data_IF_376743105803
#
_entry.id   IF_376743105803
#
_cell.length_a   1.000
_cell.length_b   1.000
_cell.length_c   1.000
_cell.angle_alpha   90.00
_cell.angle_beta   90.00
_cell.angle_gamma   90.00
#
_symmetry.space_group_name_H-M   'P 1'
#
loop_
_entity.id
_entity.type
_entity.pdbx_description
1 polymer ?
#
# COMPACT_ATOMS: atom_id res chain seq x y z
N UNK A 1 9.78 -10.82 -10.18
CA UNK A 1 9.45 -11.66 -10.18
C UNK A 1 7.99 -11.29 -10.19
N UNK A 2 7.13 -11.31 -10.78
CA UNK A 2 5.83 -11.48 -11.44
C UNK A 2 4.80 -12.07 -10.09
N UNK A 3 4.34 -11.33 -9.38
CA UNK A 3 3.43 -11.45 -7.81
C UNK A 3 1.56 -11.50 -8.27
N UNK A 4 1.17 -11.92 -9.27
CA UNK A 4 -0.70 -12.36 -9.60
C UNK A 4 -0.85 -12.79 -8.51
N UNK A 5 -1.91 -12.49 -7.59
CA UNK A 5 -2.83 -12.63 -6.50
C UNK A 5 -4.11 -12.55 -6.53
N UNK A 6 -5.00 -13.18 -7.62
CA UNK A 6 -6.50 -12.68 -7.92
C UNK A 6 -6.97 -13.62 -6.98
N UNK A 7 -6.65 -14.75 -6.33
CA UNK A 7 -7.51 -14.99 -5.00
C UNK A 7 -7.85 -14.02 -4.11
N UNK A 8 -6.35 -13.35 -3.91
CA UNK A 8 -6.81 -12.25 -2.96
C UNK A 8 -7.60 -11.27 -3.69
N UNK A 9 -8.76 -10.75 -2.06
CA UNK A 9 -9.49 -9.27 -2.14
C UNK A 9 -8.60 -8.45 -2.10
N UNK A 10 -7.64 -8.29 -1.18
CA UNK A 10 -6.74 -7.34 -1.25
C UNK A 10 -6.37 -6.73 -2.54
N UNK A 11 -5.68 -8.18 -3.56
CA UNK A 11 -4.76 -7.59 -5.22
C UNK A 11 -5.65 -6.69 -6.00
N UNK A 12 -7.32 -7.62 -5.90
CA UNK A 12 -8.21 -6.60 -6.25
C UNK A 12 -8.48 -5.16 -6.40
N UNK A 13 -8.39 -5.00 -4.74
CA UNK A 13 -8.75 -3.98 -4.31
C UNK A 13 -7.49 -2.87 -4.94
N UNK A 14 -6.62 -3.17 -4.89
CA UNK A 14 -5.28 -2.31 -5.51
C UNK A 14 -5.69 -2.79 -7.21
N UNK A 15 -5.71 -3.31 -7.51
CA UNK A 15 -6.15 -3.22 -8.79
C UNK A 15 -6.92 -2.03 -9.38
N UNK A 16 -7.93 -1.96 -8.97
CA UNK A 16 -9.55 -1.05 -9.33
C UNK A 16 -8.29 0.26 -8.65
N UNK A 17 -7.68 0.22 -7.57
CA UNK A 17 -7.04 1.27 -7.06
C UNK A 17 -6.28 2.42 -8.43
N UNK A 18 -5.12 0.79 -8.82
CA UNK A 18 -3.95 0.88 -9.63
C UNK A 18 -4.38 2.04 -11.00
N UNK A 19 -5.88 1.13 -11.23
CA UNK A 19 -6.47 1.43 -12.41
C UNK A 19 -7.36 3.35 -12.67
N UNK A 20 -8.30 3.45 -11.51
CA UNK A 20 -8.44 4.48 -10.79
C UNK A 20 -7.50 5.79 -10.98
N UNK A 21 -6.14 5.42 -10.37
CA UNK A 21 -5.07 6.21 -10.54
C UNK A 21 -4.69 6.39 -11.78
N UNK A 22 -4.69 5.30 -12.71
CA UNK A 22 -4.07 5.76 -13.85
C UNK A 22 -5.02 6.49 -14.56
N UNK A 23 -6.71 6.75 -14.55
CA UNK A 23 -7.41 7.75 -15.05
C UNK A 23 -6.63 8.94 -14.23
N UNK A 24 -6.58 9.30 -12.96
CA UNK A 24 -6.10 10.47 -12.48
C UNK A 24 -5.25 10.98 -13.10
N UNK A 25 -4.29 10.35 -13.54
CA UNK A 25 -2.85 10.58 -14.13
C UNK A 25 -3.34 11.38 -15.65
N UNK A 26 -4.45 10.57 -16.25
CA UNK A 26 -4.90 10.70 -17.67
C UNK A 26 -5.35 11.93 -17.74
N UNK A 27 -5.71 12.73 -16.67
CA UNK A 27 -6.28 14.29 -16.34
C UNK A 27 -8.16 13.84 -16.54
N UNK A 28 -8.50 12.56 -15.49
CA UNK A 28 -9.70 12.83 -15.42
C UNK A 28 -9.88 12.83 -14.28
N UNK A 29 -10.00 13.97 -13.68
CA UNK A 29 -10.31 14.46 -12.06
C UNK A 29 -10.79 13.69 -11.21
N UNK A 30 -11.60 12.60 -11.70
CA UNK A 30 -12.53 11.88 -11.12
C UNK A 30 -12.27 10.67 -10.82
N UNK A 31 -10.93 10.30 -11.37
CA UNK A 31 -10.44 8.95 -11.11
C UNK A 31 -9.33 9.12 -9.86
N UNK A 32 -9.12 9.97 -9.70
CA UNK A 32 -8.06 10.55 -8.30
C UNK A 32 -9.29 10.69 -7.27
N UNK A 33 -10.28 11.34 -6.93
CA UNK A 33 -11.52 11.14 -5.61
C UNK A 33 -11.97 9.78 -5.66
N UNK A 34 -12.12 8.88 -6.83
CA UNK A 34 -12.22 7.77 -6.64
C UNK A 34 -11.72 6.10 -6.19
N UNK A 35 -10.46 6.93 -6.06
CA UNK A 35 -9.10 6.24 -5.59
C UNK A 35 -9.07 6.23 -4.20
N UNK A 36 -9.36 7.89 -3.57
CA UNK A 36 -9.46 8.43 -2.11
C UNK A 36 -11.06 7.48 -1.43
N UNK A 37 -12.01 7.43 -2.18
CA UNK A 37 -12.96 6.68 -2.28
C UNK A 37 -12.94 5.00 -1.77
N UNK A 38 -12.29 4.84 -2.66
CA UNK A 38 -12.38 3.27 -2.65
C UNK A 38 -11.33 2.85 -1.80
N UNK A 39 -9.81 3.68 -1.43
CA UNK A 39 -8.77 3.49 -0.64
C UNK A 39 -9.83 3.80 0.56
N UNK A 40 -10.36 4.63 1.45
CA UNK A 40 -11.21 4.85 2.50
C UNK A 40 -11.99 3.64 2.90
N UNK A 41 -12.59 3.23 1.52
CA UNK A 41 -13.80 1.65 1.96
C UNK A 41 -12.78 0.61 2.53
N UNK A 42 -11.56 0.90 1.76
CA UNK A 42 -10.84 -0.80 1.65
C UNK A 42 -10.38 -0.52 3.26
N UNK A 43 -9.93 0.53 3.88
CA UNK A 43 -9.78 0.96 5.16
C UNK A 43 -10.20 0.79 6.05
N UNK A 44 -11.64 1.02 6.20
CA UNK A 44 -12.91 0.35 6.66
C UNK A 44 -12.62 -0.75 6.89
N UNK A 45 -13.12 -1.48 5.68
CA UNK A 45 -13.39 -3.06 5.31
C UNK A 45 -12.10 -3.63 6.57
N UNK A 46 -10.79 -3.16 6.29
CA UNK A 46 -9.88 -4.26 6.98
C UNK A 46 -9.72 -3.59 8.64
N UNK A 47 -10.05 -2.35 8.46
CA UNK A 47 -9.86 -2.15 10.45
C UNK A 47 -11.31 -3.38 11.09
N UNK A 48 -12.11 -3.68 10.35
CA UNK A 48 -13.65 -4.05 10.72
C UNK A 48 -12.92 -5.53 10.51
N UNK A 49 -12.26 -6.45 9.41
CA UNK A 49 -11.86 -7.71 9.27
C UNK A 49 -10.61 -7.75 10.20
N UNK A 50 -9.97 -7.37 10.47
CA UNK A 50 -8.66 -7.29 11.43
C UNK A 50 -9.22 -7.13 12.64
N UNK A 51 -10.12 -6.39 13.02
CA UNK A 51 -10.42 -6.10 14.50
C UNK A 51 -9.14 -5.33 15.60
N UNK A 52 -8.16 -4.97 14.72
CA UNK A 52 -6.95 -3.90 15.68
C UNK A 52 -6.65 -3.26 14.23
N UNK A 53 -6.80 -1.78 15.25
CA UNK A 53 -6.13 -0.58 14.51
C UNK A 53 -4.41 -0.87 14.22
N UNK A 54 -3.48 -1.37 14.82
CA UNK A 54 -2.45 -1.57 14.81
C UNK A 54 -1.98 -3.17 14.19
N UNK A 55 -3.04 -3.63 13.03
CA UNK A 55 -2.56 -4.25 12.28
C UNK A 55 -2.09 -4.02 11.01
N UNK A 56 -0.98 -4.56 10.62
CA UNK A 56 0.05 -4.29 9.44
C UNK A 56 -0.67 -3.59 8.21
N UNK A 57 -1.65 -4.73 8.00
CA UNK A 57 -2.69 -3.97 6.45
C UNK A 57 -3.18 -3.11 6.50
N UNK A 58 -3.99 -2.85 8.09
CA UNK A 58 -4.65 -1.25 8.16
C UNK A 58 -3.68 -0.26 8.10
N UNK A 59 -2.55 -0.42 8.93
CA UNK A 59 -1.68 0.79 9.05
C UNK A 59 -1.12 1.07 7.83
N UNK A 60 -0.70 0.06 6.83
CA UNK A 60 -0.47 0.20 5.16
C UNK A 60 -1.37 0.98 4.45
N UNK A 61 -2.80 1.05 4.60
CA UNK A 61 -3.36 1.46 3.65
C UNK A 61 -4.19 2.83 4.42
N UNK A 62 -4.20 2.94 6.00
CA UNK A 62 -4.34 4.10 6.68
C UNK A 62 -2.77 5.07 6.16
N UNK A 63 -2.15 4.72 6.06
CA UNK A 63 -0.71 5.96 5.58
C UNK A 63 -1.02 5.86 4.15
N UNK A 64 -1.45 5.36 3.10
CA UNK A 64 -1.70 4.93 1.62
C UNK A 64 -2.56 6.15 1.83
N UNK A 65 -3.98 5.92 2.27
CA UNK A 65 -5.09 7.06 2.29
C UNK A 65 -4.56 8.85 2.34
N UNK A 66 -3.36 8.59 3.64
CA UNK A 66 -3.08 9.62 3.79
C UNK A 66 -1.87 10.47 2.91
N UNK A 67 -1.23 9.05 2.17
CA UNK A 67 -0.60 9.76 0.78
C UNK A 67 -1.62 10.94 -0.24
N UNK A 68 -2.38 10.20 -0.59
CA UNK A 68 -3.59 10.51 -1.21
C UNK A 68 -4.37 11.82 -1.11
N UNK A 69 -4.47 11.99 -0.02
CA UNK A 69 -5.32 13.45 0.66
C UNK A 69 -4.26 14.40 0.79
N UNK A 70 -2.71 14.62 0.91
CA UNK A 70 -1.65 14.94 0.88
C UNK A 70 -1.74 15.46 -0.48
N UNK A 71 -1.95 14.47 -1.57
CA UNK A 71 -1.61 14.91 -2.94
C UNK A 71 -2.68 15.47 -3.53
N UNK A 72 -3.62 16.17 -2.46
CA UNK A 72 -5.11 17.06 -3.10
C UNK A 72 -5.39 18.19 -3.51
N UNK A 73 -4.20 18.92 -2.64
CA UNK A 73 -3.97 20.40 -3.04
C UNK A 73 -2.91 20.71 -4.40
N UNK A 74 -3.21 21.22 -5.14
CA UNK A 74 -3.04 21.38 -6.76
C UNK A 74 -0.96 21.52 -6.12
N UNK A 75 -0.80 22.85 -5.04
CA UNK A 75 0.56 22.54 -4.85
C UNK A 75 1.14 21.11 -4.90
N UNK A 76 0.61 20.40 -4.14
CA UNK A 76 0.89 19.06 -3.74
C UNK A 76 0.67 18.00 -5.23
N UNK A 77 0.12 18.10 -5.74
CA UNK A 77 -0.25 17.07 -6.81
C UNK A 77 0.29 16.56 -7.81
N UNK A 78 1.86 16.79 -7.66
CA UNK A 78 3.43 16.41 -7.94
C UNK A 78 3.32 14.92 -7.23
N UNK A 79 3.00 14.58 -5.70
CA UNK A 79 2.96 13.73 -5.32
C UNK A 79 2.14 12.23 -5.70
N UNK A 80 1.38 12.85 -6.41
CA UNK A 80 0.14 11.75 -6.60
C UNK A 80 1.17 10.54 -7.75
N UNK A 81 2.06 10.73 -8.43
CA UNK A 81 3.05 10.20 -9.27
C UNK A 81 3.80 9.13 -8.09
N UNK A 82 3.74 9.37 -7.16
CA UNK A 82 4.24 8.60 -6.12
C UNK A 82 3.19 7.16 -5.62
N UNK A 83 1.95 7.68 -5.28
CA UNK A 83 0.92 6.32 -5.01
C UNK A 83 0.80 5.53 -6.44
N UNK A 84 0.73 6.17 -7.53
CA UNK A 84 0.70 6.38 -8.96
C UNK A 84 1.46 4.74 -9.23
N UNK A 85 2.63 5.19 -9.29
CA UNK A 85 3.75 4.16 -9.27
C UNK A 85 4.20 3.24 -8.55
N UNK A 86 3.96 3.46 -7.69
CA UNK A 86 4.16 2.38 -6.52
C UNK A 86 2.78 1.47 -6.43
N UNK A 87 1.62 1.25 -6.32
CA UNK A 87 0.59 1.00 -6.76
C UNK A 87 0.66 -0.28 -7.77
N UNK A 88 1.36 0.23 -8.41
CA UNK A 88 1.19 -0.58 -10.24
C UNK A 88 2.75 -1.57 -9.43
N UNK A 89 3.77 -0.95 -8.92
CA UNK A 89 5.31 -1.68 -8.50
C UNK A 89 4.24 -2.75 -7.53
N UNK A 90 3.62 -2.64 -6.71
CA UNK A 90 3.38 -3.42 -5.86
C UNK A 90 1.64 -4.36 -6.27
N UNK A 91 1.16 -3.82 -7.21
CA UNK A 91 0.38 -5.66 -8.55
C UNK A 91 1.31 -6.32 -8.92
N UNK A 92 2.15 -5.60 -9.97
CA UNK A 92 2.95 -6.56 -10.63
C UNK A 92 4.43 -7.31 -9.81
N UNK A 93 4.94 -6.51 -9.23
CA UNK A 93 6.07 -7.32 -8.33
C UNK A 93 6.04 -7.41 -7.24
N UNK A 94 5.01 -7.28 -6.31
CA UNK A 94 4.54 -7.41 -4.60
C UNK A 94 5.28 -6.11 -3.97
N UNK A 95 5.96 -5.19 -4.51
CA UNK A 95 6.75 -4.49 -3.79
C UNK A 95 6.29 -2.89 -3.62
N UNK A 96 6.00 -2.86 -2.21
CA UNK A 96 5.15 -1.66 -1.58
C UNK A 96 6.37 -0.98 -0.79
N UNK A 97 6.72 0.38 -1.54
CA UNK A 97 7.34 1.08 -0.62
C UNK A 97 7.21 1.15 0.87
N UNK A 98 5.36 1.55 0.76
CA UNK A 98 4.80 2.18 1.83
C UNK A 98 4.81 1.07 2.74
N UNK A 99 4.53 0.08 2.60
CA UNK A 99 4.94 -1.58 3.48
C UNK A 99 6.13 -1.80 4.23
N UNK A 100 6.97 -1.32 3.28
CA UNK A 100 8.30 -1.19 3.86
C UNK A 100 8.75 0.02 4.99
N UNK A 101 8.38 1.02 4.94
CA UNK A 101 8.27 2.17 5.66
C UNK A 101 7.82 1.64 6.91
N UNK A 102 6.63 1.50 6.55
CA UNK A 102 5.91 1.11 7.99
C UNK A 102 6.26 -0.15 8.78
N UNK A 103 6.64 -1.28 7.91
CA UNK A 103 7.65 -1.98 8.95
C UNK A 103 8.46 -1.65 9.55
N UNK A 104 9.59 -0.69 9.12
CA UNK A 104 10.49 0.17 10.32
C UNK A 104 10.10 0.81 11.76
N UNK A 105 8.95 0.54 11.62
CA UNK A 105 8.21 1.37 12.94
C UNK A 105 8.68 0.97 14.15
N UNK A 106 8.37 0.97 15.35
CA UNK A 106 8.97 0.49 16.33
C UNK A 106 8.56 -0.93 16.90
N UNK A 107 6.96 -0.70 16.73
CA UNK A 107 6.10 -1.40 16.78
C UNK A 107 5.47 -2.37 15.98
N UNK A 108 6.03 -2.59 14.57
CA UNK A 108 6.28 -3.53 13.61
C UNK A 108 7.41 -3.63 13.47
N UNK A 109 8.51 -4.07 14.08
CA UNK A 109 9.77 -4.22 13.70
C UNK A 109 10.55 -5.08 15.08
N UNK A 110 11.27 -6.24 15.28
CA UNK A 110 11.78 -6.94 16.07
C UNK A 110 13.45 -6.31 16.31
N UNK A 111 14.13 -5.98 15.03
CA UNK A 111 15.27 -5.80 15.35
C UNK A 111 15.73 -3.95 15.68
N UNK A 112 16.56 -3.84 16.25
CA UNK A 112 16.62 -2.17 16.62
C UNK A 112 16.99 -1.46 15.19
N UNK A 113 16.82 -0.39 15.35
CA UNK A 113 16.95 0.07 14.16
C UNK A 113 18.16 0.66 13.74
N UNK A 114 18.36 0.07 12.61
CA UNK A 114 20.10 -0.17 12.07
C UNK A 114 19.95 0.21 10.32
N UNK A 115 21.10 0.77 10.11
CA UNK A 115 21.58 0.92 8.20
C UNK A 115 21.61 -0.45 7.74
N UNK A 116 21.93 -1.19 8.32
CA UNK A 116 21.76 -3.29 7.96
C UNK A 116 20.00 -2.90 7.71
N UNK A 117 19.33 -2.59 8.80
CA UNK A 117 17.85 -2.99 8.76
C UNK A 117 17.22 -2.42 7.64
N UNK A 118 17.29 -0.88 7.49
CA UNK A 118 17.43 -0.42 6.32
C UNK A 118 17.43 -1.08 4.98
N UNK A 119 18.55 -1.17 4.54
CA UNK A 119 18.95 -2.20 3.51
C UNK A 119 18.76 -2.99 3.30
N UNK A 120 18.25 -4.17 4.08
CA UNK A 120 17.74 -5.26 4.32
C UNK A 120 16.12 -5.01 3.83
N UNK A 121 15.38 -3.95 4.46
CA UNK A 121 14.27 -3.88 4.35
C UNK A 121 13.76 -3.18 2.32
N UNK A 122 14.70 -2.56 2.15
CA UNK A 122 14.44 -1.93 0.74
C UNK A 122 15.11 -2.83 -0.23
N UNK A 123 16.32 -3.15 -0.04
CA UNK A 123 16.86 -4.13 -1.15
C UNK A 123 16.38 -5.93 -1.17
N UNK A 124 15.39 -6.26 0.05
CA UNK A 124 15.06 -7.87 -0.19
C UNK A 124 14.29 -7.82 -1.16
N UNK A 125 14.12 -9.00 -1.90
CA UNK A 125 13.25 -9.23 -3.20
C UNK A 125 11.67 -9.64 -2.39
N UNK A 126 10.92 -9.41 -3.36
CA UNK A 126 9.78 -9.45 -2.93
C UNK A 126 9.04 -10.43 -3.22
N UNK A 127 9.04 -11.46 -2.48
CA UNK A 127 8.61 -12.59 -2.32
C UNK A 127 7.69 -12.90 -0.88
N UNK A 128 6.93 -14.19 -1.24
CA UNK A 128 5.99 -14.31 -0.16
C UNK A 128 6.73 -14.48 1.49
N UNK A 129 5.73 -13.59 2.23
CA UNK A 129 6.40 -13.38 3.69
C UNK A 129 7.38 -12.37 3.72
N UNK A 130 7.91 -11.97 2.71
CA UNK A 130 9.18 -11.02 2.56
C UNK A 130 8.85 -9.93 2.88
N UNK A 131 8.97 -8.84 4.24
CA UNK A 131 8.38 -7.47 5.06
C UNK A 131 6.95 -7.64 4.52
N UNK A 132 6.60 -7.90 6.37
CA UNK A 132 5.03 -8.36 5.52
C UNK A 132 4.17 -7.44 4.92
N UNK A 133 3.83 -8.57 4.35
CA UNK A 133 3.14 -7.79 2.37
C UNK A 133 1.97 -6.94 2.77
N UNK A 134 2.43 -6.01 2.11
CA UNK A 134 0.82 -5.19 1.93
C UNK A 134 -0.18 -5.71 1.46
N UNK A 135 -0.55 -6.97 1.05
CA UNK A 135 -1.42 -7.56 0.78
C UNK A 135 -1.98 -8.71 1.54
N UNK A 136 -1.14 -9.33 2.16
CA UNK A 136 -1.39 -10.30 3.49
C UNK A 136 -2.33 -9.69 4.70
N UNK A 137 -3.69 -9.99 3.94
CA UNK A 137 -4.51 -10.07 5.49
C UNK A 137 -4.82 -10.97 5.88
N UNK A 138 -3.55 -11.44 6.98
CA UNK A 138 -3.60 -13.22 7.87
C UNK A 138 -3.28 -14.05 6.73
N UNK A 139 -2.72 -14.98 7.41
CA UNK A 139 -2.79 -16.49 6.93
C UNK A 139 -4.02 -17.09 7.41
N UNK A 140 -4.31 -18.27 5.94
CA UNK A 140 -5.65 -18.58 6.06
C UNK A 140 -4.40 -20.13 7.07
N UNK A 141 -5.31 -20.10 8.66
CA UNK A 141 -5.32 -20.93 9.30
C UNK A 141 -5.80 -22.71 8.37
#
# INVERSE_FOLDING_TARGET
MLMFEYKDISWWYWLVTAILLTGGVLGNGGGFMLAIGLTSFQLVHYIFRAGNLKDFPVQVRFWYLMLLLVSLPESMQWLYWVPYIGTWAQIIFGYCAMARMVSLWPWNREEAFSFSLLNKTFLSRPVRGSVQQGFSGYKED
#
